data_IF_309936882349
#
_entry.id   IF_309936882349
#
_cell.length_a   1.000
_cell.length_b   1.000
_cell.length_c   1.000
_cell.angle_alpha   90.00
_cell.angle_beta   90.00
_cell.angle_gamma   90.00
#
_symmetry.space_group_name_H-M   'P 1'
#
loop_
_entity.id
_entity.type
_entity.pdbx_description
1 polymer ?
#
# COMPACT_ATOMS: atom_id res chain seq x y z
N UNK A 1 -28.11 -13.49 20.52
CA UNK A 1 -28.34 -14.52 19.47
C UNK A 1 -27.62 -14.80 18.49
N UNK A 2 -26.50 -15.68 18.09
CA UNK A 2 -25.30 -15.40 16.99
C UNK A 2 -26.53 -15.71 15.70
N UNK A 3 -26.09 -14.55 14.82
CA UNK A 3 -26.76 -14.59 13.51
C UNK A 3 -26.68 -16.10 12.99
N UNK A 4 -26.90 -16.58 11.94
CA UNK A 4 -27.54 -17.77 11.21
C UNK A 4 -26.36 -18.09 10.44
N UNK A 5 -25.87 -17.09 9.82
CA UNK A 5 -24.48 -17.20 8.38
C UNK A 5 -23.94 -16.08 8.95
N UNK A 6 -23.62 -16.08 10.22
CA UNK A 6 -22.14 -15.15 10.79
C UNK A 6 -20.75 -15.77 9.81
N UNK A 7 -20.38 -16.91 9.78
CA UNK A 7 -19.50 -17.33 9.52
C UNK A 7 -19.03 -17.46 7.54
N UNK A 8 -20.26 -17.78 7.34
CA UNK A 8 -20.30 -17.07 5.60
C UNK A 8 -20.33 -15.73 5.27
N UNK A 9 -20.87 -14.72 5.87
CA UNK A 9 -21.18 -13.23 6.26
C UNK A 9 -19.22 -12.69 6.23
N UNK A 10 -18.71 -13.22 7.08
CA UNK A 10 -17.46 -12.52 7.45
C UNK A 10 -16.68 -12.94 6.21
N UNK A 11 -16.73 -14.53 5.88
CA UNK A 11 -16.14 -14.57 4.87
C UNK A 11 -16.11 -13.92 3.62
N UNK A 12 -17.36 -13.37 3.81
CA UNK A 12 -18.07 -12.68 1.70
C UNK A 12 -16.98 -11.50 2.07
N UNK A 13 -17.40 -10.67 2.88
CA UNK A 13 -16.37 -9.55 3.65
C UNK A 13 -15.13 -9.39 3.25
N UNK A 14 -14.24 -10.90 3.43
CA UNK A 14 -12.87 -10.94 3.05
C UNK A 14 -12.44 -10.69 1.65
N UNK A 15 -13.85 -11.08 0.79
CA UNK A 15 -13.58 -10.82 -1.16
C UNK A 15 -13.24 -9.92 -1.54
N UNK A 16 -12.53 -9.75 -2.43
CA UNK A 16 -11.87 -8.77 -3.04
C UNK A 16 -12.35 -8.07 -4.68
N UNK A 17 -13.23 -7.47 -4.98
CA UNK A 17 -13.94 -7.57 -6.54
C UNK A 17 -13.64 -7.66 -7.19
N UNK A 18 -12.32 -8.13 -7.59
CA UNK A 18 -11.27 -8.64 -9.08
C UNK A 18 -11.68 -10.29 -8.26
N UNK A 19 -11.78 -11.06 -7.25
CA UNK A 19 -12.18 -12.03 -7.37
C UNK A 19 -13.02 -12.94 -7.41
N UNK A 20 -14.26 -11.53 -7.16
CA UNK A 20 -15.43 -12.04 -7.23
C UNK A 20 -16.06 -11.94 -8.59
N UNK A 21 -14.96 -11.19 -9.48
CA UNK A 21 -14.86 -11.06 -11.28
C UNK A 21 -14.74 -12.01 -11.31
N UNK A 22 -13.45 -12.74 -11.40
CA UNK A 22 -12.97 -13.75 -11.36
C UNK A 22 -13.96 -14.94 -11.71
N UNK A 23 -14.51 -15.36 -10.20
CA UNK A 23 -15.31 -16.27 -9.44
C UNK A 23 -16.60 -16.41 -10.66
N UNK A 24 -17.12 -15.09 -11.16
CA UNK A 24 -18.67 -14.98 -12.08
C UNK A 24 -17.92 -15.21 -13.44
N UNK A 25 -17.00 -15.10 -13.60
CA UNK A 25 -16.40 -15.23 -15.01
C UNK A 25 -16.04 -16.63 -15.31
N UNK A 26 -16.47 -18.14 -14.10
CA UNK A 26 -15.41 -19.05 -14.31
C UNK A 26 -16.58 -20.19 -13.85
N UNK A 27 -17.51 -19.58 -13.33
CA UNK A 27 -18.55 -20.57 -12.69
C UNK A 27 -19.58 -21.15 -13.58
N UNK A 28 -19.96 -22.38 -13.69
CA UNK A 28 -20.91 -22.94 -14.23
C UNK A 28 -21.87 -23.74 -13.34
N UNK A 29 -22.74 -22.61 -13.06
CA UNK A 29 -23.36 -23.18 -11.78
C UNK A 29 -24.79 -23.67 -12.38
N UNK A 30 -25.50 -24.70 -12.26
CA UNK A 30 -26.79 -25.30 -12.69
C UNK A 30 -27.26 -24.61 -11.44
N UNK A 31 -26.85 -24.25 -10.47
CA UNK A 31 -27.86 -23.86 -9.30
C UNK A 31 -28.23 -22.43 -9.39
N UNK A 32 -29.12 -21.96 -10.18
CA UNK A 32 -29.75 -20.39 -9.70
C UNK A 32 -29.00 -20.02 -8.27
N UNK A 33 -29.58 -20.61 -7.29
CA UNK A 33 -29.67 -20.27 -5.96
C UNK A 33 -27.97 -19.89 -5.51
N UNK A 34 -26.80 -20.85 -5.90
CA UNK A 34 -25.58 -20.56 -5.66
C UNK A 34 -24.99 -19.08 -6.39
N UNK A 35 -25.43 -18.94 -7.73
CA UNK A 35 -25.24 -17.74 -9.01
C UNK A 35 -25.80 -16.61 -7.90
N UNK A 36 -27.32 -16.91 -7.84
CA UNK A 36 -27.84 -15.54 -6.91
C UNK A 36 -26.47 -15.37 -5.87
N UNK A 37 -26.24 -16.25 -4.58
CA UNK A 37 -25.40 -15.48 -3.36
C UNK A 37 -24.17 -15.03 -3.83
N UNK A 38 -23.72 -15.63 -5.07
CA UNK A 38 -22.39 -15.43 -5.55
C UNK A 38 -22.36 -14.15 -6.44
N UNK A 39 -23.27 -13.55 -7.11
CA UNK A 39 -23.77 -12.03 -7.31
C UNK A 39 -23.76 -11.31 -5.92
N UNK A 40 -24.74 -11.76 -5.14
CA UNK A 40 -25.21 -11.27 -3.96
C UNK A 40 -23.79 -10.72 -3.25
N UNK A 41 -22.74 -11.49 -3.34
CA UNK A 41 -21.26 -11.29 -2.29
C UNK A 41 -20.36 -10.64 -3.42
N UNK A 42 -20.44 -10.19 -4.77
CA UNK A 42 -20.20 -9.65 -5.69
C UNK A 42 -20.37 -8.10 -5.53
N UNK A 43 -21.73 -8.01 -5.47
CA UNK A 43 -22.63 -6.76 -5.57
C UNK A 43 -21.87 -6.43 -3.51
N UNK A 44 -21.82 -6.68 -2.44
CA UNK A 44 -21.63 -6.30 -1.53
C UNK A 44 -20.32 -6.30 -1.11
N UNK A 45 -19.27 -6.60 -2.31
CA UNK A 45 -17.92 -6.64 -2.28
C UNK A 45 -17.33 -5.39 -2.55
N UNK A 46 -18.22 -4.68 -3.38
CA UNK A 46 -18.12 -3.36 -4.42
C UNK A 46 -18.78 -2.12 -3.80
N UNK A 47 -19.94 -2.35 -2.76
CA UNK A 47 -20.90 -1.76 -2.29
C UNK A 47 -20.43 -1.98 -0.22
N UNK A 48 -19.23 -1.69 0.23
CA UNK A 48 -19.17 -2.41 1.93
C UNK A 48 -20.33 -1.43 2.40
N UNK A 49 -20.45 -0.35 2.51
CA UNK A 49 -21.49 0.44 2.90
C UNK A 49 -22.67 0.72 3.29
N UNK A 50 -23.41 -0.03 1.91
CA UNK A 50 -24.43 -0.72 0.77
C UNK A 50 -25.35 -2.20 1.77
N UNK A 51 -24.08 -3.10 2.52
CA UNK A 51 -24.31 -4.43 2.53
C UNK A 51 -25.44 -5.05 2.68
N UNK A 52 -25.90 -5.84 2.21
CA UNK A 52 -26.93 -6.54 2.07
C UNK A 52 -27.00 -7.68 2.72
N UNK A 53 -28.03 -7.77 3.73
CA UNK A 53 -27.80 -9.22 4.24
C UNK A 53 -27.77 -10.69 3.93
N UNK A 54 -27.27 -11.74 3.27
CA UNK A 54 -27.45 -12.87 2.79
C UNK A 54 -28.42 -13.52 3.60
N UNK A 55 -30.14 -14.38 2.45
CA UNK A 55 -31.03 -14.63 2.61
C UNK A 55 -30.61 -16.38 4.11
N UNK A 56 -31.04 -16.07 5.05
CA UNK A 56 -31.32 -16.58 6.22
C UNK A 56 -32.47 -17.79 5.66
N UNK A 57 -33.70 -18.07 4.84
CA UNK A 57 -34.31 -18.83 4.49
C UNK A 57 -33.48 -20.11 3.71
N UNK A 58 -32.80 -19.58 2.73
CA UNK A 58 -31.48 -21.05 2.06
C UNK A 58 -31.28 -21.55 3.19
N UNK A 59 -30.92 -22.56 2.65
CA UNK A 59 -30.01 -24.07 3.20
C UNK A 59 -28.61 -23.66 3.40
N UNK A 60 -28.17 -23.60 4.64
CA UNK A 60 -26.90 -23.18 5.15
C UNK A 60 -25.63 -24.18 4.33
N UNK A 61 -25.79 -25.71 3.85
CA UNK A 61 -25.46 -26.26 3.00
C UNK A 61 -25.02 -25.10 1.88
N UNK A 62 -25.22 -24.89 1.12
CA UNK A 62 -25.48 -23.99 -0.11
C UNK A 62 -24.54 -23.01 0.42
N UNK A 63 -24.50 -21.71 1.24
CA UNK A 63 -23.45 -21.11 1.38
C UNK A 63 -21.90 -21.60 1.92
N UNK A 64 -22.25 -23.14 2.51
CA UNK A 64 -21.26 -23.91 3.09
C UNK A 64 -20.15 -24.21 1.74
N UNK A 65 -21.06 -24.77 0.96
CA UNK A 65 -20.66 -25.64 -0.62
C UNK A 65 -19.76 -24.45 -1.34
N UNK A 66 -20.74 -23.34 -1.54
CA UNK A 66 -20.17 -22.22 -2.09
C UNK A 66 -18.75 -21.68 -1.85
N UNK A 67 -18.42 -21.50 -0.32
CA UNK A 67 -17.42 -20.81 0.11
C UNK A 67 -16.45 -21.42 0.10
N UNK A 68 -16.64 -22.76 0.07
CA UNK A 68 -15.56 -24.26 -0.26
C UNK A 68 -15.06 -24.18 -1.80
N UNK A 69 -15.67 -24.16 -2.19
CA UNK A 69 -15.82 -23.53 -4.37
C UNK A 69 -15.02 -22.53 -4.35
N UNK A 70 -15.59 -20.97 -3.77
CA UNK A 70 -14.66 -20.31 -3.68
C UNK A 70 -12.87 -20.22 -3.30
N UNK A 71 -12.96 -20.74 -2.29
CA UNK A 71 -11.83 -21.14 -1.61
C UNK A 71 -10.71 -22.27 -2.56
N UNK A 72 -11.48 -22.88 -3.18
CA UNK A 72 -10.86 -23.66 -4.41
C UNK A 72 -10.60 -23.36 -5.62
N UNK A 73 -10.97 -22.57 -5.55
CA UNK A 73 -11.26 -21.65 -7.25
C UNK A 73 -9.88 -20.19 -6.90
N UNK A 74 -9.86 -19.53 -6.22
CA UNK A 74 -9.01 -18.51 -5.85
C UNK A 74 -7.67 -19.56 -5.48
N UNK A 75 -7.45 -20.47 -5.04
CA UNK A 75 -6.00 -20.92 -4.46
C UNK A 75 -5.49 -21.55 -5.66
N UNK A 76 -6.32 -22.06 -6.66
CA UNK A 76 -6.05 -22.94 -7.93
C UNK A 76 -5.29 -21.60 -8.88
N UNK A 77 -5.77 -20.57 -8.90
CA UNK A 77 -4.87 -19.76 -9.35
C UNK A 77 -4.04 -18.66 -9.03
N UNK A 78 -4.13 -18.75 -7.35
CA UNK A 78 -3.25 -17.92 -6.50
C UNK A 78 -1.81 -18.77 -6.75
N UNK A 79 -0.71 -17.20 -7.14
CA UNK A 79 0.53 -17.51 -7.61
C UNK A 79 1.41 -17.24 -6.12
N UNK A 80 0.98 -17.09 -4.84
CA UNK A 80 1.58 -17.14 -3.78
C UNK A 80 1.76 -18.83 -3.43
N UNK A 81 0.18 -19.53 -3.37
CA UNK A 81 0.42 -21.20 -3.35
C UNK A 81 0.82 -21.29 -4.31
N UNK A 82 0.86 -21.37 -5.37
CA UNK A 82 1.94 -22.44 -6.30
C UNK A 82 3.23 -21.94 -6.04
N UNK A 83 3.38 -21.04 -5.73
CA UNK A 83 5.35 -20.55 -4.98
C UNK A 83 5.59 -21.35 -3.70
N UNK A 84 4.67 -21.56 -3.51
CA UNK A 84 5.09 -22.26 -1.78
C UNK A 84 5.17 -23.69 -2.24
N UNK A 85 4.09 -24.23 -3.28
CA UNK A 85 4.32 -26.08 -3.56
C UNK A 85 5.33 -25.99 -4.00
N UNK A 86 6.08 -25.08 -5.09
CA UNK A 86 7.31 -25.45 -5.91
C UNK A 86 8.91 -25.44 -4.85
N UNK A 87 8.54 -24.70 -3.42
CA UNK A 87 10.07 -24.74 -2.50
C UNK A 87 9.12 -25.58 -2.09
N UNK A 88 8.33 -26.62 -1.42
CA UNK A 88 8.06 -27.62 -0.60
C UNK A 88 8.65 -28.81 -1.79
N UNK A 89 8.68 -28.81 -2.84
CA UNK A 89 8.93 -29.74 -3.70
C UNK A 89 10.28 -29.71 -4.38
N UNK A 90 11.00 -28.59 -4.15
CA UNK A 90 12.44 -28.54 -4.04
C UNK A 90 12.71 -29.21 -2.90
N UNK A 91 12.32 -28.61 -1.72
CA UNK A 91 13.22 -28.88 -0.77
C UNK A 91 12.82 -30.82 -0.47
N UNK A 92 11.68 -31.11 -1.30
CA UNK A 92 11.87 -32.49 -0.54
C UNK A 92 12.48 -33.40 -1.93
N UNK A 93 13.09 -33.00 -2.80
CA UNK A 93 14.10 -33.25 -4.40
C UNK A 93 15.25 -33.20 -3.41
N UNK A 94 16.21 -31.91 -3.11
CA UNK A 94 17.36 -32.29 -2.60
C UNK A 94 17.46 -32.65 -1.33
N UNK A 95 16.43 -33.10 -0.74
CA UNK A 95 16.56 -33.71 1.01
C UNK A 95 16.04 -35.46 0.45
N UNK A 96 15.99 -35.87 -0.66
CA UNK A 96 15.41 -37.26 -1.26
C UNK A 96 14.52 -37.65 -0.61
N UNK A 97 13.30 -36.80 0.21
CA UNK A 97 12.05 -37.16 0.38
C UNK A 97 11.60 -37.12 0.10
N UNK A 98 10.82 -36.91 -1.46
CA UNK A 98 9.96 -36.40 -2.41
C UNK A 98 8.87 -37.97 -2.33
N UNK A 99 7.64 -37.66 -2.44
CA UNK A 99 6.71 -38.81 -2.19
C UNK A 99 5.69 -39.18 -3.85
N UNK A 100 5.98 -40.29 -4.14
CA UNK A 100 5.64 -40.77 -5.29
C UNK A 100 4.58 -39.50 -5.88
N UNK A 101 3.22 -39.48 -4.93
CA UNK A 101 2.43 -38.29 -5.30
C UNK A 101 2.85 -36.50 -5.51
N UNK A 102 3.79 -36.08 -4.82
CA UNK A 102 4.56 -35.40 -4.83
C UNK A 102 5.16 -35.39 -6.62
N UNK A 103 5.91 -36.69 -7.31
CA UNK A 103 6.44 -36.69 -8.13
C UNK A 103 5.27 -36.55 -9.24
N UNK A 104 4.27 -37.36 -8.95
CA UNK A 104 3.67 -36.95 -10.31
C UNK A 104 3.04 -35.98 -10.51
N UNK A 105 2.74 -34.73 -9.32
CA UNK A 105 2.33 -33.41 -9.54
C UNK A 105 3.10 -32.58 -10.03
N UNK A 106 4.55 -32.87 -9.77
CA UNK A 106 5.80 -31.86 -10.50
C UNK A 106 5.74 -32.66 -12.11
N UNK A 107 5.39 -33.61 -12.33
CA UNK A 107 5.38 -33.99 -13.59
C UNK A 107 3.93 -33.75 -14.05
N UNK A 108 2.76 -33.26 -13.43
CA UNK A 108 1.94 -32.84 -13.71
C UNK A 108 1.97 -31.29 -14.06
N UNK A 109 2.71 -30.52 -13.40
CA UNK A 109 2.87 -29.14 -12.99
C UNK A 109 4.10 -28.56 -14.62
N UNK A 110 4.88 -29.35 -14.64
CA UNK A 110 5.97 -29.25 -15.91
C UNK A 110 5.32 -29.50 -17.58
N UNK A 111 4.16 -30.25 -17.69
CA UNK A 111 2.95 -30.68 -19.18
C UNK A 111 2.89 -29.18 -18.83
N UNK A 112 2.62 -28.56 -17.90
CA UNK A 112 1.28 -27.25 -18.00
C UNK A 112 1.98 -26.09 -18.03
N UNK A 113 3.13 -25.84 -17.40
CA UNK A 113 4.17 -24.49 -17.13
C UNK A 113 4.36 -24.66 -18.54
N UNK A 114 4.77 -22.94 -19.04
CA UNK A 114 5.17 -22.09 -20.04
C UNK A 114 5.71 -20.87 -19.68
N UNK A 115 6.43 -20.29 -20.30
CA UNK A 115 7.21 -19.35 -20.07
C UNK A 115 6.37 -18.61 -19.54
N UNK A 116 5.41 -18.18 -20.28
CA UNK A 116 4.51 -16.98 -19.35
C UNK A 116 3.75 -16.97 -17.82
N UNK A 117 3.93 -18.25 -17.73
CA UNK A 117 3.22 -18.94 -16.00
C UNK A 117 4.08 -18.02 -15.37
N UNK A 118 3.80 -17.53 -14.48
CA UNK A 118 3.75 -16.58 -13.19
C UNK A 118 5.43 -16.63 -12.75
N UNK A 119 5.34 -17.83 -12.25
CA UNK A 119 6.37 -18.61 -11.56
C UNK A 119 7.22 -19.41 -12.56
N UNK A 120 7.58 -19.02 -13.96
CA UNK A 120 8.17 -19.98 -15.11
C UNK A 120 9.42 -19.96 -14.83
N UNK A 121 10.81 -19.04 -14.66
CA UNK A 121 11.87 -19.43 -13.72
C UNK A 121 12.14 -20.48 -12.80
N UNK A 122 11.36 -20.35 -11.88
CA UNK A 122 11.45 -21.26 -10.53
C UNK A 122 11.12 -22.79 -11.27
N UNK A 123 10.16 -23.00 -11.82
CA UNK A 123 9.58 -24.04 -12.22
C UNK A 123 10.51 -24.70 -13.16
N UNK A 124 11.26 -23.92 -14.39
CA UNK A 124 12.33 -24.31 -14.75
C UNK A 124 13.57 -24.55 -14.16
N UNK A 125 14.00 -24.19 -12.82
CA UNK A 125 14.75 -24.38 -11.48
C UNK A 125 14.81 -25.80 -11.17
N UNK A 126 13.17 -26.02 -10.60
CA UNK A 126 12.93 -26.97 -10.33
C UNK A 126 12.91 -28.39 -11.08
N UNK A 127 12.52 -28.34 -12.50
CA UNK A 127 13.24 -28.96 -13.39
C UNK A 127 14.18 -29.94 -13.77
N UNK A 128 15.41 -28.42 -13.48
CA UNK A 128 16.57 -29.11 -13.39
C UNK A 128 16.97 -29.87 -12.22
N UNK A 129 16.86 -29.77 -10.95
CA UNK A 129 16.89 -30.64 -9.58
C UNK A 129 16.50 -32.09 -10.08
N UNK A 130 15.03 -31.88 -10.62
CA UNK A 130 14.11 -33.23 -10.85
C UNK A 130 14.62 -33.89 -11.77
N UNK A 131 15.26 -33.30 -13.22
CA UNK A 131 15.88 -34.28 -14.07
C UNK A 131 17.02 -35.19 -13.01
N UNK A 132 18.13 -34.42 -12.11
CA UNK A 132 19.10 -35.10 -11.52
C UNK A 132 18.95 -36.28 -10.86
N UNK A 133 17.49 -36.01 -10.19
CA UNK A 133 17.59 -36.98 -8.88
C UNK A 133 16.67 -37.85 -9.80
N UNK A 134 16.34 -37.66 -10.58
CA UNK A 134 15.67 -38.96 -11.56
C UNK A 134 16.68 -40.27 -12.63
N UNK A 135 17.27 -39.10 -12.88
CA UNK A 135 18.68 -39.60 -13.59
C UNK A 135 19.24 -40.71 -12.64
N UNK A 136 19.95 -40.42 -11.59
CA UNK A 136 20.38 -40.96 -10.65
C UNK A 136 19.41 -42.75 -10.28
N UNK A 137 18.10 -42.47 -10.36
CA UNK A 137 17.48 -43.25 -9.73
C UNK A 137 16.82 -44.46 -11.18
N UNK A 138 17.43 -44.05 -11.75
CA UNK A 138 16.87 -44.68 -13.35
C UNK A 138 15.83 -44.49 -13.69
N UNK A 139 14.89 -43.65 -13.18
CA UNK A 139 13.75 -43.27 -13.77
C UNK A 139 13.44 -42.72 -15.33
N UNK A 140 13.96 -43.47 -16.59
CA UNK A 140 14.29 -43.01 -17.37
C UNK A 140 13.00 -42.49 -18.45
N UNK A 141 11.74 -42.56 -18.07
CA UNK A 141 10.74 -42.67 -18.62
C UNK A 141 10.41 -40.92 -18.50
N UNK A 142 10.27 -40.54 -16.88
CA UNK A 142 10.24 -39.35 -16.29
C UNK A 142 11.21 -38.26 -16.91
N UNK A 143 12.30 -38.97 -17.16
CA UNK A 143 13.98 -37.80 -17.38
C UNK A 143 13.46 -37.72 -18.34
N UNK A 144 13.17 -38.71 -19.25
CA UNK A 144 12.84 -38.21 -20.69
C UNK A 144 11.89 -36.76 -21.08
N UNK A 145 11.02 -36.98 -20.46
CA UNK A 145 9.84 -36.03 -20.26
C UNK A 145 10.29 -34.37 -20.00
N UNK A 146 11.20 -34.37 -18.61
CA UNK A 146 11.84 -33.38 -17.68
C UNK A 146 12.77 -33.13 -18.89
N UNK A 147 13.82 -33.87 -19.46
CA UNK A 147 14.77 -33.13 -20.80
C UNK A 147 14.11 -32.40 -21.22
N UNK A 148 13.16 -32.82 -22.34
CA UNK A 148 12.35 -32.62 -23.03
C UNK A 148 11.61 -31.00 -22.98
N UNK A 149 11.13 -31.14 -21.52
CA UNK A 149 10.95 -29.47 -21.14
C UNK A 149 11.59 -28.52 -21.05
N UNK A 150 13.22 -28.89 -20.68
CA UNK A 150 14.38 -28.24 -19.96
C UNK A 150 14.79 -27.87 -21.85
N UNK A 151 14.75 -28.96 -22.49
CA UNK A 151 15.37 -28.70 -24.39
C UNK A 151 14.15 -27.27 -24.60
N UNK A 152 13.20 -27.73 -24.66
CA UNK A 152 12.28 -27.04 -25.12
C UNK A 152 12.25 -25.74 -24.83
N UNK A 153 12.60 -24.99 -23.27
CA UNK A 153 12.37 -23.48 -22.80
C UNK A 153 13.60 -23.33 -22.22
N UNK A 154 14.51 -24.09 -22.58
CA UNK A 154 16.01 -23.22 -22.51
C UNK A 154 16.07 -21.88 -22.67
N UNK A 155 16.23 -21.09 -23.91
CA UNK A 155 16.40 -19.63 -24.47
C UNK A 155 15.28 -19.11 -23.68
N UNK A 156 13.99 -19.18 -23.15
CA UNK A 156 12.87 -18.62 -22.50
C UNK A 156 13.81 -18.50 -21.39
N UNK A 157 14.05 -19.45 -20.94
CA UNK A 157 14.48 -19.55 -19.29
C UNK A 157 15.92 -18.45 -19.18
N UNK A 158 16.62 -18.23 -20.02
CA UNK A 158 17.80 -17.64 -20.21
C UNK A 158 17.37 -16.19 -20.58
N UNK A 159 16.37 -15.76 -20.93
CA UNK A 159 16.04 -14.92 -21.83
C UNK A 159 15.26 -13.87 -20.34
N UNK A 160 14.51 -15.13 -19.63
CA UNK A 160 13.81 -14.25 -18.30
C UNK A 160 14.53 -14.11 -17.56
N UNK A 161 15.83 -15.23 -17.06
CA UNK A 161 17.12 -14.63 -15.69
C UNK A 161 17.84 -13.42 -16.51
N UNK A 162 17.92 -13.34 -18.02
CA UNK A 162 18.68 -11.74 -18.26
C UNK A 162 17.79 -10.84 -17.39
N UNK A 163 16.61 -10.65 -17.79
CA UNK A 163 15.74 -9.40 -17.98
C UNK A 163 15.67 -9.44 -15.85
N UNK A 164 15.45 -10.22 -15.35
CA UNK A 164 15.57 -10.45 -13.49
C UNK A 164 16.71 -9.83 -13.54
N UNK A 165 17.99 -10.04 -14.00
CA UNK A 165 19.40 -9.08 -13.58
C UNK A 165 19.28 -7.75 -14.06
N UNK A 166 18.59 -7.79 -15.28
CA UNK A 166 18.85 -6.08 -15.95
C UNK A 166 17.24 -5.19 -14.80
N UNK A 167 16.38 -6.29 -14.03
CA UNK A 167 15.71 -5.59 -12.83
C UNK A 167 16.20 -5.14 -11.88
N UNK A 168 17.39 -5.36 -11.47
CA UNK A 168 17.87 -5.56 -10.01
C UNK A 168 18.58 -4.18 -10.69
N UNK A 169 19.61 -4.10 -11.66
CA UNK A 169 20.30 -2.92 -12.30
C UNK A 169 19.31 -1.44 -11.89
N UNK A 170 18.19 -1.80 -12.52
CA UNK A 170 17.00 -0.46 -12.69
C UNK A 170 16.81 -0.26 -11.01
N UNK A 171 16.59 -0.99 -10.54
CA UNK A 171 16.00 -1.07 -8.92
C UNK A 171 17.37 -0.53 -8.51
N UNK A 172 18.75 -0.46 -8.46
CA UNK A 172 19.30 0.15 -7.81
C UNK A 172 19.41 1.61 -8.23
N UNK A 173 19.42 1.83 -9.41
CA UNK A 173 19.48 3.79 -9.87
C UNK A 173 18.54 4.42 -9.29
N UNK A 174 17.01 3.78 -9.10
CA UNK A 174 16.03 3.98 -9.39
C UNK A 174 15.77 4.34 -7.61
N UNK A 175 16.39 3.50 -6.92
CA UNK A 175 16.48 4.30 -5.45
C UNK A 175 17.59 4.76 -4.99
N UNK A 176 18.67 4.80 -5.81
CA UNK A 176 19.96 5.61 -5.49
C UNK A 176 18.82 7.27 -5.48
N UNK A 177 18.26 7.64 -7.02
CA UNK A 177 17.52 8.92 -7.19
C UNK A 177 17.07 9.23 -6.16
N UNK A 178 16.11 8.19 -5.43
CA UNK A 178 14.99 8.78 -4.61
C UNK A 178 15.81 9.15 -2.99
N UNK A 179 16.63 8.35 -2.56
CA UNK A 179 17.52 9.06 -1.50
C UNK A 179 18.77 9.56 -1.77
N UNK A 180 18.70 9.47 -2.54
CA UNK A 180 20.30 10.95 -3.10
C UNK A 180 20.07 12.25 -3.25
N UNK A 181 18.59 12.51 -4.23
CA UNK A 181 18.16 13.23 -5.03
C UNK A 181 19.30 13.66 -6.28
N UNK A 182 20.00 12.33 -6.39
CA UNK A 182 21.01 12.93 -7.76
C UNK A 182 21.15 11.22 -8.60
N UNK A 183 21.20 11.83 -10.06
CA UNK A 183 21.11 10.48 -10.57
C UNK A 183 19.84 10.53 -11.71
N UNK A 184 20.21 10.23 -13.09
CA UNK A 184 19.11 10.19 -13.73
C UNK A 184 18.33 8.47 -14.30
N UNK A 185 16.95 8.24 -13.31
CA UNK A 185 16.32 7.07 -13.46
C UNK A 185 15.30 7.19 -14.92
N UNK A 186 15.27 8.02 -15.09
CA UNK A 186 14.16 7.85 -16.25
C UNK A 186 14.25 7.00 -17.49
N UNK A 187 15.67 7.01 -18.19
CA UNK A 187 16.05 6.30 -19.02
C UNK A 187 15.44 4.67 -19.51
N UNK A 188 15.48 4.19 -17.68
CA UNK A 188 14.82 2.50 -17.70
C UNK A 188 13.37 2.67 -18.05
N UNK A 189 12.28 3.71 -18.43
CA UNK A 189 10.99 3.73 -18.67
C UNK A 189 10.75 3.30 -19.61
N UNK A 190 11.05 3.10 -20.68
CA UNK A 190 10.88 2.56 -22.09
C UNK A 190 10.97 0.77 -22.22
N UNK A 191 12.45 0.51 -21.38
CA UNK A 191 12.79 -0.64 -21.25
C UNK A 191 11.72 -1.31 -20.27
N UNK A 192 11.78 -0.54 -19.18
CA UNK A 192 10.35 -1.47 -17.67
C UNK A 192 9.20 -1.69 -18.50
N UNK A 193 9.01 -0.65 -19.59
CA UNK A 193 7.49 -0.59 -20.24
C UNK A 193 7.44 -1.90 -21.10
N UNK A 194 8.50 -2.17 -21.77
CA UNK A 194 8.60 -3.47 -23.04
C UNK A 194 8.49 -4.33 -21.93
N UNK A 195 8.81 -4.55 -20.99
CA UNK A 195 8.80 -5.86 -20.15
C UNK A 195 7.52 -5.75 -19.82
N UNK A 196 6.69 -5.10 -18.85
CA UNK A 196 5.50 -5.37 -18.64
C UNK A 196 4.31 -5.77 -19.40
N UNK A 197 4.76 -5.02 -20.39
CA UNK A 197 3.67 -5.52 -21.90
C UNK A 197 4.35 -6.16 -22.25
N UNK A 198 5.52 -7.12 -22.45
CA UNK A 198 5.49 -8.47 -22.87
C UNK A 198 5.24 -10.02 -22.63
N UNK A 199 4.00 -10.12 -23.37
CA UNK A 199 2.82 -11.23 -22.95
C UNK A 199 3.74 -12.89 -22.99
N UNK A 200 5.06 -12.86 -23.32
CA UNK A 200 5.77 -13.90 -23.56
C UNK A 200 6.68 -14.42 -23.12
N UNK A 201 6.85 -13.24 -21.79
CA UNK A 201 7.23 -13.37 -20.59
C UNK A 201 7.27 -13.92 -19.36
N UNK A 202 7.81 -14.12 -18.32
CA UNK A 202 6.76 -14.69 -17.09
C UNK A 202 6.39 -13.17 -16.23
N UNK A 203 5.52 -13.93 -15.80
CA UNK A 203 4.60 -12.81 -15.34
C UNK A 203 5.53 -12.37 -13.96
N UNK A 204 5.95 -12.82 -13.30
CA UNK A 204 7.06 -12.43 -12.49
C UNK A 204 7.76 -10.89 -12.86
N UNK A 205 8.76 -11.11 -13.66
CA UNK A 205 9.21 -10.28 -14.17
C UNK A 205 8.26 -9.63 -14.89
N UNK A 206 7.46 -9.29 -15.48
CA UNK A 206 6.39 -8.30 -16.38
C UNK A 206 5.77 -8.04 -14.72
N UNK A 207 5.26 -8.05 -13.51
CA UNK A 207 5.03 -7.33 -12.69
C UNK A 207 6.24 -6.74 -12.03
N UNK A 208 7.16 -7.05 -11.67
CA UNK A 208 8.42 -6.62 -10.70
C UNK A 208 8.71 -5.33 -11.99
N UNK A 209 8.26 -5.18 -12.99
CA UNK A 209 8.87 -4.55 -13.83
C UNK A 209 7.73 -3.31 -13.96
N UNK A 210 6.46 -3.35 -13.73
CA UNK A 210 5.74 -2.21 -12.94
C UNK A 210 5.57 -2.24 -11.79
N UNK A 211 6.57 -2.72 -10.49
CA UNK A 211 6.35 -2.15 -9.29
C UNK A 211 7.56 -0.89 -9.58
N UNK A 212 8.73 -1.33 -10.60
CA UNK A 212 9.80 -0.34 -10.63
C UNK A 212 9.17 0.88 -11.33
N UNK A 213 8.38 0.96 -12.31
CA UNK A 213 7.69 1.98 -13.18
C UNK A 213 7.02 2.71 -12.10
N UNK A 214 5.84 2.09 -11.38
CA UNK A 214 5.51 3.12 -10.17
C UNK A 214 6.43 3.61 -9.30
N UNK A 215 7.18 2.84 -8.88
CA UNK A 215 8.80 4.30 -8.14
C UNK A 215 9.23 5.34 -8.93
N UNK A 216 9.78 5.15 -10.20
CA UNK A 216 10.00 5.72 -11.33
C UNK A 216 9.15 7.39 -11.32
N UNK A 217 7.79 6.99 -12.08
CA UNK A 217 6.49 7.81 -12.06
C UNK A 217 6.42 8.55 -10.98
N UNK A 218 6.65 7.96 -9.38
CA UNK A 218 6.32 9.02 -8.14
C UNK A 218 7.65 9.26 -8.22
N UNK A 219 8.57 9.26 -7.99
CA UNK A 219 9.81 10.26 -7.89
C UNK A 219 10.18 11.62 -8.93
N UNK A 220 9.59 11.24 -10.80
CA UNK A 220 9.33 12.04 -11.63
C UNK A 220 8.27 13.11 -11.69
N UNK A 221 7.45 12.36 -10.30
CA UNK A 221 5.55 13.43 -10.58
C UNK A 221 5.38 13.22 -11.93
N UNK A 222 5.33 12.23 -12.38
CA UNK A 222 4.49 11.79 -13.64
C UNK A 222 3.44 10.38 -13.46
N UNK A 223 2.14 11.24 -13.38
CA UNK A 223 1.21 9.61 -13.15
C UNK A 223 0.68 9.39 -13.82
N UNK A 224 0.51 10.11 -15.26
CA UNK A 224 -0.86 9.69 -16.12
C UNK A 224 -0.11 8.63 -16.63
N UNK A 225 0.77 8.42 -17.10
CA UNK A 225 1.39 6.66 -17.29
C UNK A 225 0.62 5.51 -17.01
N UNK A 226 0.67 5.41 -15.20
CA UNK A 226 0.53 5.12 -14.53
C UNK A 226 -0.99 4.24 -14.24
N UNK A 227 -2.05 4.90 -14.88
CA UNK A 227 -3.62 5.06 -14.83
C UNK A 227 -3.69 3.58 -15.83
N UNK A 228 -3.07 3.59 -17.10
CA UNK A 228 -3.30 2.91 -18.13
C UNK A 228 -2.87 1.64 -17.91
N UNK A 229 -1.12 1.27 -16.98
CA UNK A 229 -0.86 0.62 -16.73
C UNK A 229 -1.42 -0.46 -15.97
N UNK A 230 -2.03 0.13 -14.90
CA UNK A 230 -3.01 -0.19 -13.67
C UNK A 230 -4.49 -0.99 -14.24
N UNK A 231 -4.57 -0.16 -15.15
CA UNK A 231 -5.84 -0.55 -15.67
C UNK A 231 -5.94 -2.03 -16.38
N UNK A 232 -4.75 -1.74 -17.33
CA UNK A 232 -4.42 -3.47 -17.84
C UNK A 232 -4.10 -4.35 -16.84
N UNK A 233 -3.41 -3.98 -15.55
CA UNK A 233 -2.91 -5.24 -14.51
C UNK A 233 -4.28 -5.34 -14.01
N UNK A 234 -5.07 -4.23 -13.92
CA UNK A 234 -6.57 -5.01 -13.31
C UNK A 234 -7.47 -5.85 -13.93
N UNK A 235 -7.66 -5.64 -15.73
CA UNK A 235 -7.99 -6.66 -16.49
C UNK A 235 -7.15 -8.32 -16.01
N UNK A 236 -5.86 -8.42 -15.73
CA UNK A 236 -5.37 -9.40 -15.41
C UNK A 236 -6.02 -10.06 -14.24
N UNK A 237 -6.09 -9.38 -12.85
CA UNK A 237 -6.44 -10.24 -11.82
C UNK A 237 -7.62 -10.51 -12.33
N UNK A 238 -8.69 -9.78 -12.91
CA UNK A 238 -10.03 -9.81 -12.90
C UNK A 238 -10.47 -11.10 -13.60
N UNK A 239 -9.29 -11.30 -14.46
CA UNK A 239 -9.50 -13.29 -15.37
C UNK A 239 -8.59 -14.07 -14.83
N UNK A 240 -8.07 -13.96 -12.78
CA UNK A 240 -7.58 -14.69 -12.27
C UNK A 240 -5.77 -14.71 -12.75
N UNK A 241 -5.56 -14.07 -13.35
CA UNK A 241 -4.20 -14.26 -14.12
C UNK A 241 -3.31 -13.06 -13.34
N UNK A 242 -1.64 -13.33 -12.44
CA UNK A 242 -1.08 -13.02 -11.51
C UNK A 242 -1.65 -12.71 -9.75
N UNK A 243 -2.80 -13.58 -10.11
CA UNK A 243 -4.05 -13.32 -8.63
C UNK A 243 -3.10 -13.86 -7.52
N UNK A 244 -2.87 -13.03 -6.95
CA UNK A 244 -2.63 -13.47 -5.34
C UNK A 244 -3.14 -12.55 -4.47
N UNK A 245 -3.62 -13.14 -3.28
CA UNK A 245 -4.61 -11.69 -2.60
C UNK A 245 -3.54 -10.77 -1.86
N UNK A 246 -2.18 -10.67 -1.96
CA UNK A 246 -1.35 -9.86 -1.40
C UNK A 246 -0.86 -9.08 -3.10
N UNK A 247 -0.34 -9.37 -4.20
CA UNK A 247 -0.66 -8.83 -4.87
C UNK A 247 -1.57 -7.54 -5.45
N UNK A 248 -2.88 -8.42 -5.31
CA UNK A 248 -4.46 -7.53 -5.26
C UNK A 248 -4.55 -6.82 -3.93
N UNK A 249 -4.13 -6.46 -3.00
CA UNK A 249 -4.37 -5.82 -2.01
C UNK A 249 -2.81 -4.52 -2.31
N UNK A 250 -1.78 -4.95 -2.69
CA UNK A 250 -0.82 -3.90 -2.61
C UNK A 250 -1.18 -2.98 -4.15
N UNK A 251 -1.76 -3.38 -5.39
CA UNK A 251 -2.43 -2.91 -6.06
C UNK A 251 -3.72 -1.86 -6.21
N UNK A 252 -4.09 -1.98 -4.87
CA UNK A 252 -5.41 -1.45 -4.28
C UNK A 252 -4.59 -0.11 -3.98
N UNK A 253 -3.54 -0.37 -2.71
CA UNK A 253 -2.56 0.50 -2.04
C UNK A 253 -2.16 1.55 -2.97
N UNK A 254 -1.33 1.28 -4.21
CA UNK A 254 -1.07 1.84 -5.16
C UNK A 254 -1.92 2.77 -5.73
N UNK A 255 -3.48 2.10 -6.04
CA UNK A 255 -4.36 2.61 -6.65
C UNK A 255 -5.33 4.15 -5.85
N UNK A 256 -5.14 3.81 -4.47
CA UNK A 256 -5.40 4.57 -3.99
C UNK A 256 -4.16 6.16 -3.90
N UNK A 257 -3.27 5.82 -3.90
CA UNK A 257 -2.22 7.06 -3.82
C UNK A 257 -1.95 7.55 -5.23
N UNK A 258 -2.31 6.69 -6.37
CA UNK A 258 -2.55 7.50 -7.50
C UNK A 258 -3.50 8.65 -7.65
N UNK A 259 -5.27 7.56 -6.99
CA UNK A 259 -5.74 8.93 -7.13
C UNK A 259 -5.96 9.87 -6.26
N UNK A 260 -5.25 9.89 -5.39
CA UNK A 260 -4.96 10.86 -3.81
C UNK A 260 -3.67 11.91 -5.00
N UNK A 261 -2.96 11.43 -6.03
CA UNK A 261 -2.19 13.10 -6.71
C UNK A 261 -3.34 13.33 -7.84
N UNK A 262 -4.49 12.24 -8.29
CA UNK A 262 -5.46 13.29 -9.18
C UNK A 262 -6.62 14.11 -8.25
N UNK A 263 -6.37 14.27 -7.23
CA UNK A 263 -7.68 14.77 -6.02
C UNK A 263 -9.01 13.82 -6.20
N UNK A 264 -8.76 12.92 -6.81
CA UNK A 264 -10.15 11.57 -6.84
C UNK A 264 -10.52 10.86 -5.59
N UNK A 265 -10.52 11.89 -4.97
CA UNK A 265 -10.86 11.19 -3.27
C UNK A 265 -11.88 10.03 -2.88
N UNK A 266 -12.80 10.02 -3.98
CA UNK A 266 -13.67 9.16 -3.89
C UNK A 266 -13.16 7.69 -3.91
N UNK A 267 -12.52 8.07 -5.20
CA UNK A 267 -12.20 6.40 -5.49
C UNK A 267 -10.90 6.13 -4.86
N UNK A 268 -10.38 7.17 -4.21
CA UNK A 268 -8.90 6.67 -3.42
C UNK A 268 -9.21 5.95 -1.96
N UNK A 269 -10.37 6.86 -1.57
CA UNK A 269 -11.12 6.34 -0.16
C UNK A 269 -11.34 4.59 -0.49
N UNK A 270 -12.40 4.58 -1.65
CA UNK A 270 -13.14 3.06 -2.40
C UNK A 270 -11.72 1.83 -2.21
N UNK A 271 -10.36 2.31 -2.86
CA UNK A 271 -8.91 1.34 -3.19
C UNK A 271 -8.06 1.55 -2.07
N UNK A 272 -8.97 2.27 -0.74
CA UNK A 272 -8.18 2.47 0.50
C UNK A 272 -8.56 1.54 1.33
N UNK A 273 -9.87 1.35 1.39
CA UNK A 273 -10.86 0.05 1.96
C UNK A 273 -10.36 -0.93 1.47
N UNK A 274 -10.20 -1.11 0.45
CA UNK A 274 -9.99 -2.72 -0.28
C UNK A 274 -8.46 -3.01 0.44
N UNK A 275 -7.88 -2.01 0.16
CA UNK A 275 -6.14 -2.12 0.51
C UNK A 275 -5.85 -2.84 2.05
N UNK A 276 -6.98 -2.24 2.60
CA UNK A 276 -6.44 -2.69 4.31
C UNK A 276 -7.70 -4.21 5.15
N UNK A 277 -8.25 -4.96 3.67
CA UNK A 277 -9.00 -5.65 4.47
C UNK A 277 -8.49 -7.08 4.95
N UNK A 278 -6.79 -7.21 4.35
CA UNK A 278 -6.19 -8.35 4.74
C UNK A 278 -4.85 -7.63 5.35
N UNK A 279 -4.54 -8.61 6.34
CA UNK A 279 -3.31 -8.01 7.60
C UNK A 279 -2.19 -8.59 6.60
N UNK A 280 -1.44 -7.50 5.87
CA UNK A 280 0.26 -8.19 5.02
C UNK A 280 0.91 -6.95 6.04
N UNK A 281 2.20 -7.35 5.53
CA UNK A 281 3.47 -7.00 6.01
C UNK A 281 3.65 -5.18 5.89
N UNK A 282 2.67 -5.31 5.01
CA UNK A 282 2.25 -3.95 4.41
C UNK A 282 1.52 -2.91 4.80
N UNK A 283 0.55 -3.59 5.80
CA UNK A 283 -0.93 -3.55 6.30
C UNK A 283 -0.72 -1.68 7.21
N UNK A 284 -0.12 -1.28 7.91
CA UNK A 284 -0.03 -0.13 8.58
C UNK A 284 0.37 1.11 7.17
N UNK A 285 0.87 0.46 6.35
CA UNK A 285 1.56 1.69 5.42
C UNK A 285 0.42 1.76 4.63
N UNK A 286 -0.99 0.54 3.84
CA UNK A 286 -2.12 1.21 3.53
C UNK A 286 -3.37 2.14 4.74
N UNK A 287 -3.01 1.33 5.90
CA UNK A 287 -3.96 2.24 6.95
C UNK A 287 -3.32 3.54 7.53
N UNK A 288 -2.48 3.93 7.36
CA UNK A 288 -1.70 5.66 6.87
C UNK A 288 -2.18 5.82 6.08
N UNK A 289 -2.40 5.35 4.80
CA UNK A 289 -2.69 6.32 3.06
C UNK A 289 -4.14 6.86 3.87
N UNK A 290 -5.31 5.43 3.80
CA UNK A 290 -6.60 5.79 3.85
C UNK A 290 -7.05 6.62 4.90
N UNK A 291 -6.03 6.62 5.92
CA UNK A 291 -6.26 7.72 6.77
C UNK A 291 -6.03 8.76 6.82
N UNK A 292 -4.98 9.14 5.54
CA UNK A 292 -4.69 10.51 5.55
C UNK A 292 -5.70 10.86 4.22
N UNK A 293 -6.52 10.01 3.50
CA UNK A 293 -7.62 10.29 2.92
C UNK A 293 -8.66 10.54 3.91
N UNK A 294 -9.05 9.98 4.47
CA UNK A 294 -9.99 10.33 5.56
C UNK A 294 -10.45 11.59 5.98
N UNK A 295 -8.72 11.69 6.52
CA UNK A 295 -8.52 12.98 7.38
C UNK A 295 -8.76 14.67 6.40
N UNK A 296 -8.56 14.19 4.81
CA UNK A 296 -8.82 15.46 3.90
C UNK A 296 -10.12 15.68 3.62
N UNK A 297 -11.22 14.41 3.76
CA UNK A 297 -12.36 14.32 3.56
C UNK A 297 -12.89 14.47 4.31
N UNK A 298 -12.36 15.29 6.02
CA UNK A 298 -13.11 15.36 6.96
C UNK A 298 -13.76 14.31 7.53
N UNK A 299 -13.65 13.33 7.08
CA UNK A 299 -14.46 11.91 8.07
C UNK A 299 -13.77 11.70 9.45
N UNK A 300 -13.52 12.11 10.31
CA UNK A 300 -12.44 12.58 10.91
C UNK A 300 -12.50 10.88 12.09
N UNK A 301 -13.88 10.59 12.36
CA UNK A 301 -14.37 9.73 12.95
C UNK A 301 -14.33 8.41 12.57
N UNK A 302 -14.80 7.72 11.36
CA UNK A 302 -14.01 6.89 10.42
C UNK A 302 -12.75 6.67 10.24
N UNK A 303 -12.03 8.09 10.06
CA UNK A 303 -10.04 8.26 10.24
C UNK A 303 -9.79 7.02 11.75
N UNK A 304 -10.55 7.65 12.72
CA UNK A 304 -10.06 7.28 14.10
C UNK A 304 -10.46 5.73 14.20
N UNK A 305 -11.41 5.26 13.58
CA UNK A 305 -11.95 3.55 13.54
C UNK A 305 -11.14 3.15 13.01
N UNK A 306 -10.58 3.53 11.57
CA UNK A 306 -9.01 2.79 11.36
C UNK A 306 -8.28 2.57 11.88
N UNK A 307 -7.97 3.85 12.60
CA UNK A 307 -6.41 3.73 13.56
C UNK A 307 -6.57 2.77 14.52
N UNK A 308 -7.73 2.75 14.79
CA UNK A 308 -8.04 1.92 16.42
C UNK A 308 -7.98 0.44 15.98
N UNK A 309 -8.29 0.40 14.90
CA UNK A 309 -8.63 -1.49 14.58
C UNK A 309 -7.00 -1.66 14.01
N UNK A 310 -6.04 -1.19 13.14
CA UNK A 310 -5.08 -1.17 12.54
C UNK A 310 -3.88 -0.93 14.42
N UNK A 311 -4.28 -0.26 15.64
CA UNK A 311 -3.37 0.02 16.66
C UNK A 311 -2.41 -2.13 16.86
N UNK A 312 -3.09 -2.62 16.85
CA UNK A 312 -2.64 -3.74 17.63
C UNK A 312 -1.08 -4.46 16.56
N UNK A 313 -1.27 -3.89 15.38
CA UNK A 313 -0.46 -4.47 14.08
C UNK A 313 0.87 -3.37 14.18
N UNK A 314 0.45 -1.99 14.47
CA UNK A 314 1.23 -0.67 14.83
C UNK A 314 2.16 -1.12 15.73
N UNK A 315 2.01 -1.77 16.76
CA UNK A 315 2.90 -1.88 17.76
C UNK A 315 3.37 -3.08 17.62
N UNK A 316 3.40 -4.32 16.41
CA UNK A 316 4.19 -5.30 15.89
C UNK A 316 4.90 -4.80 14.89
N UNK A 317 4.92 -3.86 13.89
CA UNK A 317 5.80 -3.38 12.63
C UNK A 317 6.94 -2.75 13.27
N UNK A 318 7.99 -3.71 12.58
CA UNK A 318 9.75 -2.98 12.76
C UNK A 318 9.61 -1.79 11.57
N UNK A 319 9.10 -1.27 10.84
CA UNK A 319 9.07 -0.09 10.35
C UNK A 319 8.55 1.37 11.13
N UNK A 320 9.76 1.24 11.44
CA UNK A 320 9.63 2.75 12.57
C UNK A 320 9.24 4.03 11.52
N UNK A 321 9.32 4.20 10.28
CA UNK A 321 9.08 4.72 9.19
C UNK A 321 7.60 4.97 9.04
N UNK A 322 6.83 3.63 8.74
CA UNK A 322 5.49 3.11 9.11
C UNK A 322 4.75 3.87 10.37
N UNK A 323 5.17 3.34 11.42
CA UNK A 323 4.76 3.82 12.76
C UNK A 323 5.14 4.82 13.11
N UNK A 324 5.59 5.84 12.88
CA UNK A 324 5.82 7.01 13.22
C UNK A 324 4.67 7.95 12.59
N UNK A 325 4.62 7.49 11.17
CA UNK A 325 3.26 7.72 10.40
C UNK A 325 2.00 8.06 11.01
N UNK A 326 1.61 6.70 11.52
CA UNK A 326 0.41 6.09 12.34
C UNK A 326 0.33 6.94 13.37
N UNK A 327 1.26 7.29 14.33
CA UNK A 327 1.13 7.90 15.61
C UNK A 327 0.62 9.78 14.96
N UNK A 328 1.29 9.78 13.76
CA UNK A 328 1.07 11.27 13.58
C UNK A 328 -0.73 11.29 13.23
N UNK A 329 -1.07 10.55 12.69
CA UNK A 329 -2.25 10.36 12.00
C UNK A 329 -2.66 10.16 13.26
N UNK A 330 -2.49 9.02 14.16
CA UNK A 330 -3.57 8.85 15.28
C UNK A 330 -3.41 9.99 15.79
N UNK A 331 -2.71 11.06 16.15
CA UNK A 331 -2.89 11.85 17.42
C UNK A 331 -3.48 12.90 16.54
N UNK A 332 -3.83 13.31 14.97
CA UNK A 332 -4.25 13.93 14.38
C UNK A 332 -6.11 13.73 14.53
N UNK A 333 -6.09 12.54 14.10
CA UNK A 333 -7.50 11.71 14.42
C UNK A 333 -8.03 12.24 15.63
N UNK A 334 -7.52 12.07 16.70
CA UNK A 334 -7.74 11.95 18.27
C UNK A 334 -7.88 14.08 18.28
N UNK A 335 -7.69 14.55 17.63
CA UNK A 335 -7.15 16.41 17.65
C UNK A 335 -8.89 16.75 16.84
N UNK A 336 -8.92 16.24 15.82
CA UNK A 336 -9.81 16.42 14.57
C UNK A 336 -11.42 15.81 15.79
N UNK A 337 -11.44 14.81 16.62
CA UNK A 337 -12.77 14.43 17.29
C UNK A 337 -12.62 14.91 18.36
N UNK A 338 -11.91 15.93 19.05
CA UNK A 338 -12.26 16.65 20.21
C UNK A 338 -11.22 16.13 21.25
N UNK A 339 -10.92 15.18 20.93
CA UNK A 339 -10.27 14.71 22.32
C UNK A 339 -8.32 15.26 22.48
N UNK A 340 -8.45 15.60 22.32
CA UNK A 340 -7.22 17.01 22.17
C UNK A 340 -5.84 16.57 23.82
N UNK A 341 -6.80 16.48 24.96
CA UNK A 341 -5.89 15.97 25.83
C UNK A 341 -5.47 14.45 25.79
N UNK A 342 -6.20 14.04 25.18
CA UNK A 342 -5.60 12.37 25.13
C UNK A 342 -4.88 12.16 24.13
N UNK A 343 -4.36 13.25 22.75
CA UNK A 343 -3.80 13.05 22.04
C UNK A 343 -2.49 13.82 22.44
N UNK A 344 -2.07 15.08 23.49
CA UNK A 344 -0.98 15.09 24.27
C UNK A 344 -0.68 14.27 24.68
N UNK A 345 -1.77 13.63 25.47
CA UNK A 345 -1.13 12.48 26.82
C UNK A 345 -0.49 11.51 25.68
N UNK A 346 -1.14 11.21 24.52
CA UNK A 346 -0.35 10.08 23.91
C UNK A 346 1.19 10.91 23.44
N UNK A 347 1.03 11.57 22.76
CA UNK A 347 2.25 12.34 22.62
C UNK A 347 3.19 12.30 23.11
N UNK A 348 3.13 12.81 24.26
CA UNK A 348 4.51 12.78 25.66
C UNK A 348 4.75 11.10 25.89
N UNK A 349 3.58 10.29 25.94
CA UNK A 349 4.33 9.23 25.82
C UNK A 349 4.96 8.15 25.42
N UNK A 350 4.71 8.59 24.12
CA UNK A 350 5.31 8.43 23.00
C UNK A 350 6.97 9.37 22.59
N UNK A 351 6.84 10.53 22.96
CA UNK A 351 8.23 10.94 22.59
C UNK A 351 9.20 10.38 23.48
N UNK A 352 8.43 10.05 24.69
CA UNK A 352 9.64 9.53 25.88
C UNK A 352 10.13 8.18 25.58
N UNK A 353 9.37 7.38 24.57
CA UNK A 353 9.81 5.75 24.74
C UNK A 353 10.76 5.84 23.40
N UNK A 354 10.60 6.82 22.17
CA UNK A 354 10.21 6.75 20.86
C UNK A 354 11.52 7.78 20.72
N UNK A 355 12.36 8.65 21.37
CA UNK A 355 12.57 9.67 21.27
C UNK A 355 13.72 9.50 19.43
N UNK A 356 14.30 8.96 19.76
CA UNK A 356 15.45 8.53 18.56
C UNK A 356 15.10 8.05 17.32
N UNK A 357 14.00 7.04 17.57
CA UNK A 357 13.55 6.93 15.99
C UNK A 357 12.39 8.01 15.67
N UNK A 358 11.57 8.68 16.34
CA UNK A 358 10.99 9.94 15.84
C UNK A 358 11.97 10.74 14.63
N UNK A 359 13.29 11.13 15.70
CA UNK A 359 13.63 12.37 15.08
C UNK A 359 14.86 11.80 13.74
N UNK A 360 15.04 9.87 13.64
CA UNK A 360 15.94 9.66 12.80
C UNK A 360 14.35 9.19 11.07
N UNK A 361 13.37 9.04 11.43
CA UNK A 361 12.72 8.57 10.49
C UNK A 361 11.42 9.72 9.94
N UNK A 362 10.64 10.30 11.11
CA UNK A 362 9.43 11.25 10.68
C UNK A 362 8.81 12.52 11.72
N UNK A 363 10.24 12.87 11.93
CA UNK A 363 9.70 14.18 13.23
C UNK A 363 8.96 15.41 12.79
N UNK A 364 8.98 15.89 11.77
CA UNK A 364 8.26 16.89 11.32
C UNK A 364 7.03 16.72 11.48
N UNK A 365 6.28 15.36 10.94
CA UNK A 365 4.95 14.91 11.01
C UNK A 365 4.83 14.22 12.36
N UNK A 366 5.10 13.97 13.12
CA UNK A 366 4.83 13.85 14.47
C UNK A 366 4.73 14.85 15.60
N UNK A 367 5.79 16.04 15.21
CA UNK A 367 5.46 17.20 16.01
C UNK A 367 4.35 18.11 15.35
N UNK A 368 4.33 18.26 14.14
CA UNK A 368 2.80 18.98 13.04
C UNK A 368 2.06 18.28 13.70
N UNK A 369 1.44 17.29 14.28
CA UNK A 369 0.37 16.61 14.74
C UNK A 369 0.33 17.08 16.80
N UNK A 370 1.71 17.31 16.96
CA UNK A 370 1.75 17.64 18.51
C UNK A 370 1.24 18.52 18.73
N UNK A 371 2.01 19.71 17.77
CA UNK A 371 1.92 20.77 18.27
C UNK A 371 0.47 21.20 17.86
N UNK A 372 -0.65 20.71 16.78
CA UNK A 372 -1.79 21.11 16.45
C UNK A 372 -2.73 20.50 17.55
N UNK A 373 -2.16 19.38 18.77
CA UNK A 373 -3.33 19.11 19.30
C UNK A 373 -2.92 20.79 20.65
N UNK A 374 -1.76 20.55 20.83
CA UNK A 374 -1.29 21.93 21.81
C UNK A 374 -2.31 23.35 21.31
N UNK A 375 -1.94 23.47 20.15
CA UNK A 375 -2.65 24.59 19.56
C UNK A 375 -4.36 24.81 20.01
N UNK A 376 -4.96 23.86 19.73
CA UNK A 376 -6.06 23.46 19.98
C UNK A 376 -6.80 23.81 21.47
N UNK A 377 -5.76 23.48 22.26
CA UNK A 377 -5.53 23.66 24.01
C UNK A 377 -5.17 24.92 24.28
N UNK A 378 -4.51 25.88 23.30
CA UNK A 378 -3.91 27.17 23.55
C UNK A 378 -2.96 26.78 24.34
N UNK A 379 -2.50 25.37 24.74
CA UNK A 379 -1.11 25.61 25.38
C UNK A 379 0.13 26.08 24.74
N UNK A 380 0.01 27.58 24.11
CA UNK A 380 1.24 28.45 23.85
C UNK A 380 2.47 28.02 24.58
N UNK A 381 2.44 27.85 25.97
CA UNK A 381 3.53 27.77 26.88
C UNK A 381 4.24 26.44 26.90
N UNK A 382 3.67 25.24 26.59
CA UNK A 382 4.12 24.07 26.02
C UNK A 382 4.55 24.21 24.57
N UNK A 383 4.36 24.07 23.47
CA UNK A 383 4.70 24.37 22.35
C UNK A 383 6.34 25.51 22.39
N UNK A 384 6.07 26.95 23.02
CA UNK A 384 7.76 27.18 22.74
C UNK A 384 8.29 26.38 23.58
N UNK A 385 8.03 25.94 24.81
CA UNK A 385 9.33 24.89 25.67
C UNK A 385 9.47 24.20 24.74
N UNK A 386 8.90 22.91 24.06
CA UNK A 386 9.28 22.08 23.12
C UNK A 386 9.70 22.64 21.36
N UNK A 387 9.33 23.44 21.09
CA UNK A 387 10.38 24.14 20.29
C UNK A 387 11.38 24.20 20.77
N UNK A 388 11.73 24.75 21.90
CA UNK A 388 13.52 25.17 22.06
C UNK A 388 14.48 23.82 22.93
N UNK A 389 13.30 23.35 23.20
CA UNK A 389 14.22 21.79 23.75
C UNK A 389 15.00 21.16 22.81
N UNK A 390 13.68 20.73 21.28
CA UNK A 390 14.31 20.17 20.76
C UNK A 390 14.84 20.79 19.24
N UNK A 391 14.99 22.46 19.18
CA UNK A 391 15.56 22.81 18.34
C UNK A 391 14.54 22.90 16.99
N UNK A 392 13.46 22.86 17.34
CA UNK A 392 12.63 22.86 15.97
C UNK A 392 12.32 23.47 14.85
N UNK A 393 13.01 24.79 14.91
CA UNK A 393 12.64 25.72 13.95
C UNK A 393 14.06 25.39 13.50
N UNK A 394 14.76 25.23 13.82
CA UNK A 394 16.51 24.79 13.26
C UNK A 394 15.98 23.81 12.42
N UNK A 395 15.63 22.59 12.56
CA UNK A 395 15.81 21.38 12.05
C UNK A 395 14.36 21.68 10.74
N UNK A 396 13.49 22.56 11.32
CA UNK A 396 12.10 22.94 10.03
C UNK A 396 12.92 23.57 8.81
N UNK A 397 14.13 24.74 9.27
CA UNK A 397 14.58 25.30 8.11
C UNK A 397 15.95 24.66 7.52
N UNK A 398 16.23 22.79 8.01
CA UNK A 398 16.90 22.23 7.59
C UNK A 398 16.16 21.27 6.33
N UNK A 399 14.81 21.73 6.44
CA UNK A 399 13.73 20.59 5.94
C UNK A 399 13.45 20.90 4.67
N UNK A 400 13.25 22.31 5.02
CA UNK A 400 12.51 23.67 4.07
C UNK A 400 12.85 23.05 2.33
N UNK A 401 14.48 22.30 1.99
CA UNK A 401 14.73 21.76 0.60
C UNK A 401 13.85 21.07 0.26
N UNK A 402 13.20 20.07 1.35
CA UNK A 402 12.19 18.59 0.82
C UNK A 402 11.25 19.04 0.30
N UNK A 403 10.76 18.11 -0.91
CA UNK A 403 9.45 17.98 -1.52
C UNK A 403 8.32 17.93 -0.83
N UNK A 404 8.26 17.27 0.16
CA UNK A 404 7.00 17.55 1.04
C UNK A 404 7.13 18.26 2.10
N UNK A 405 7.90 19.32 2.03
CA UNK A 405 7.76 20.36 3.26
C UNK A 405 6.85 21.42 3.48
N UNK A 406 5.98 21.72 4.15
CA UNK A 406 5.31 22.37 4.55
C UNK A 406 5.31 23.43 5.90
N UNK A 407 4.96 24.73 6.08
CA UNK A 407 5.70 25.48 7.45
C UNK A 407 5.23 25.28 8.62
N UNK A 408 4.47 23.74 9.01
CA UNK A 408 3.55 23.97 10.04
C UNK A 408 4.30 23.96 11.44
N UNK A 409 5.39 23.90 11.63
CA UNK A 409 6.07 23.86 12.50
C UNK A 409 6.51 25.36 13.01
N UNK A 410 6.96 26.52 12.25
CA UNK A 410 7.06 27.79 12.66
C UNK A 410 5.81 28.20 12.41
N UNK A 411 4.85 28.00 11.77
CA UNK A 411 3.46 28.67 11.90
C UNK A 411 2.83 28.54 13.30
N UNK A 412 2.96 27.28 13.59
CA UNK A 412 2.33 26.91 15.27
C UNK A 412 2.79 27.41 16.03
N UNK A 413 4.73 27.89 15.79
CA UNK A 413 5.48 28.28 16.82
C UNK A 413 5.12 29.86 16.89
N UNK A 414 4.56 30.58 15.43
CA UNK A 414 4.65 32.10 15.66
C UNK A 414 3.27 32.37 15.97
N UNK A 415 2.42 31.64 15.95
CA UNK A 415 1.08 31.73 16.90
C UNK A 415 0.92 31.78 18.41
N UNK A 416 2.06 30.79 18.72
CA UNK A 416 2.22 30.29 20.18
C UNK A 416 2.97 31.62 20.70
N UNK A 417 4.27 32.20 19.96
CA UNK A 417 4.71 33.28 20.49
C UNK A 417 3.96 34.69 20.58
N UNK A 418 3.12 34.87 19.51
CA UNK A 418 2.52 35.77 19.51
C UNK A 418 1.55 36.20 20.35
N UNK A 419 0.46 34.86 20.84
CA UNK A 419 -0.21 34.96 21.81
C UNK A 419 0.36 35.09 22.97
N UNK A 420 1.90 35.01 23.45
CA UNK A 420 2.58 34.88 24.81
C UNK A 420 3.27 35.94 24.50
N UNK A 421 3.19 37.06 24.00
CA UNK A 421 3.75 38.50 23.73
C UNK A 421 5.17 37.85 23.67
N UNK A 422 5.71 36.99 23.06
CA UNK A 422 7.21 36.80 23.22
C UNK A 422 7.85 37.23 21.44
N UNK A 423 8.79 38.48 21.78
CA UNK A 423 9.13 39.26 20.60
C UNK A 423 8.48 40.35 19.57
N UNK A 424 9.09 40.82 18.50
CA UNK A 424 7.91 41.87 18.41
C UNK A 424 7.24 41.77 16.87
N UNK A 425 6.00 41.91 16.95
CA UNK A 425 5.01 41.28 16.23
C UNK A 425 5.74 41.26 14.74
N UNK A 426 6.43 41.98 14.26
CA UNK A 426 7.23 41.64 12.91
C UNK A 426 8.16 40.63 12.74
N UNK A 427 8.94 39.95 13.59
CA UNK A 427 9.42 39.06 13.52
C UNK A 427 8.53 37.59 13.43
N UNK A 428 7.11 38.04 13.95
CA UNK A 428 6.34 36.42 14.12
C UNK A 428 5.67 36.59 12.72
N UNK A 429 5.62 37.89 12.29
CA UNK A 429 5.05 38.07 10.57
C UNK A 429 6.04 37.64 9.12
N UNK A 430 7.42 37.58 9.80
CA UNK A 430 8.44 37.11 9.12
C UNK A 430 8.85 35.99 8.94
N UNK A 431 8.11 34.61 10.20
CA UNK A 431 8.34 33.29 9.82
C UNK A 431 7.28 33.07 9.16
N UNK A 432 6.05 33.83 9.12
CA UNK A 432 4.82 33.15 8.70
C UNK A 432 4.89 33.49 7.09
N UNK A 433 5.59 34.54 6.28
CA UNK A 433 5.71 35.06 5.19
C UNK A 433 6.45 34.59 4.37
N UNK A 434 8.07 33.99 4.72
CA UNK A 434 9.32 33.72 4.72
C UNK A 434 9.12 32.24 3.60
N UNK A 435 8.38 31.83 4.36
CA UNK A 435 8.19 30.18 3.60
C UNK A 435 6.98 30.43 1.53
N UNK A 436 6.05 31.41 2.30
CA UNK A 436 5.14 31.48 1.21
C UNK A 436 5.55 31.51 -0.89
N UNK A 437 7.06 32.18 -0.81
CA UNK A 437 7.19 32.01 -2.59
C UNK A 437 7.60 31.07 -3.11
N UNK A 438 8.01 30.32 -1.76
CA UNK A 438 8.69 28.77 -2.34
C UNK A 438 7.28 27.48 -2.89
N UNK A 439 6.41 27.85 -1.60
CA UNK A 439 4.99 27.01 -1.89
C UNK A 439 4.28 27.81 -3.03
N UNK A 440 4.17 28.74 -3.44
CA UNK A 440 3.49 29.06 -4.87
C UNK A 440 3.59 28.53 -5.68
N UNK A 441 5.07 27.69 -5.85
CA UNK A 441 5.52 27.17 -7.14
C UNK A 441 5.23 25.83 -7.10
N UNK A 442 4.66 25.15 -5.84
CA UNK A 442 3.86 23.57 -5.76
C UNK A 442 1.95 23.32 -5.95
N UNK A 443 2.12 23.51 -7.25
CA UNK A 443 0.64 23.77 -6.81
C UNK A 443 -0.09 22.17 -6.28
N UNK A 444 0.47 21.70 -6.14
CA UNK A 444 0.15 20.63 -5.26
C UNK A 444 -0.09 20.19 -4.13
N UNK A 445 -0.15 21.46 -3.15
CA UNK A 445 0.21 21.76 -2.07
C UNK A 445 -0.95 22.99 -1.40
N UNK A 446 -1.46 23.75 -2.60
CA UNK A 446 -2.61 24.84 -2.30
C UNK A 446 -3.39 24.41 -1.29
N UNK A 447 -4.32 22.62 -1.53
CA UNK A 447 -5.13 22.91 -0.67
C UNK A 447 -4.25 22.61 0.85
N UNK A 448 -3.70 21.88 0.93
CA UNK A 448 -2.76 21.56 2.37
C UNK A 448 -2.66 23.42 2.91
N UNK A 449 -1.82 24.32 2.36
CA UNK A 449 -1.45 25.30 2.57
C UNK A 449 -2.76 26.15 3.14
N UNK A 450 -4.24 26.43 2.40
CA UNK A 450 -5.32 26.90 2.63
C UNK A 450 -5.84 26.08 3.99
N UNK A 451 -5.78 24.66 4.43
CA UNK A 451 -6.29 24.21 5.52
C UNK A 451 -5.29 25.12 6.98
N UNK A 452 -4.34 24.58 6.33
CA UNK A 452 -3.02 25.49 7.61
C UNK A 452 -3.43 26.83 7.93
N UNK A 453 -3.90 27.81 6.79
CA UNK A 453 -4.14 29.43 7.28
C UNK A 453 -5.15 29.54 7.75
N UNK A 454 -6.32 27.99 7.23
CA UNK A 454 -7.91 28.22 8.00
C UNK A 454 -7.64 27.84 9.51
N UNK A 455 -6.91 26.88 9.76
CA UNK A 455 -6.66 26.57 11.40
C UNK A 455 -5.86 27.44 11.85
N UNK A 456 -4.44 28.71 11.68
CA UNK A 456 -4.05 30.06 12.38
C UNK A 456 -5.18 31.08 12.14
N UNK A 457 -6.22 31.15 11.27
CA UNK A 457 -6.90 32.51 11.47
C UNK A 457 -7.82 31.86 12.45
N UNK A 458 -8.17 30.71 13.06
CA UNK A 458 -9.03 30.97 14.36
C UNK A 458 -8.26 31.23 15.96
N UNK A 459 -6.96 31.43 15.75
CA UNK A 459 -6.22 31.21 16.58
C UNK A 459 -5.97 33.28 16.80
N UNK A 460 -5.45 33.28 15.33
CA UNK A 460 -4.67 34.67 15.15
C UNK A 460 -5.44 35.39 14.14
N UNK A 461 -6.64 36.32 13.55
CA UNK A 461 -7.38 36.48 12.87
C UNK A 461 -6.48 37.37 11.64
N UNK A 462 -5.69 38.50 12.79
CA UNK A 462 -5.09 39.50 12.51
C UNK A 462 -3.91 39.24 11.76
N UNK A 463 -2.92 38.11 11.85
CA UNK A 463 -2.07 37.55 11.26
C UNK A 463 -2.92 36.81 9.81
N UNK A 464 -3.91 35.87 10.18
CA UNK A 464 -4.24 34.94 9.15
C UNK A 464 -4.89 36.00 7.26
N UNK A 465 -5.23 37.54 7.88
CA UNK A 465 -5.37 38.88 6.81
C UNK A 465 -3.44 38.99 6.15
N UNK A 466 -3.05 38.50 7.01
CA UNK A 466 -1.71 38.84 6.24
C UNK A 466 -1.04 37.61 5.13
N UNK A 467 -1.42 36.75 5.48
CA UNK A 467 -1.02 35.41 4.83
C UNK A 467 -2.26 35.54 3.69
N UNK A 468 -3.18 35.71 3.73
CA UNK A 468 -4.34 35.83 2.54
C UNK A 468 -4.02 36.75 1.63
N UNK A 469 -3.53 37.90 1.94
CA UNK A 469 -2.76 38.78 0.64
C UNK A 469 -1.43 38.29 0.11
N UNK A 470 -0.90 37.48 0.86
CA UNK A 470 0.18 36.94 -0.18
C UNK A 470 -0.28 35.41 -0.82
N UNK A 471 -1.17 34.73 -0.49
CA UNK A 471 -1.67 33.85 -1.08
C UNK A 471 -3.63 33.91 -0.84
N UNK A 472 -3.47 34.12 -2.44
CA UNK A 472 -5.31 34.80 -2.13
C UNK A 472 -5.20 33.05 -3.20
N UNK A 473 -6.30 32.52 -2.43
CA UNK A 473 -6.77 31.20 -2.75
C UNK A 473 -7.46 31.00 -4.52
#
# INVERSE_FOLDING_TARGET
MRSKLLKFTDFARTLLPHETAYLLSVQQFDDKVKLAILEQADWNCRHPERFVPFDEQIDKRKYSNLKQWIGERLNAVDVDTEYEWLLEAEKQIETDRIAPDMEERVSAVLRECRPHSYHFVKCYELAQLFRHFLLIRMRHPEHREVEEFLTRYHVAYEQARAVREQLHRATLDIVQQYSRHSGESMHWEPWLTSVFYDETLDGWNRYMALVRLTFLYYNYRQFEPLREKYDYLATLFSRGIYYSKRLLINYYGNRLLLHTRFHEYDEAEYYGYLSIRVKTTDYIHYANNLCAVLLRRKKYREALAVMKAALPESRSTHSFHNKIGFVAHYLRCLHHTGQHRAAENYADTYLRAYRKEIFEHRWHAFFGAYLEALLAQKNYGKILRLADKYQLLERDAEFAEKSAYLPIIPWYCAVAAHKKQRGPAKQVQELLIRPLPHLKQAPDKADQLEELIAEIEVHVPELAVTLRKHFPG
#
